data_IF_682395247513
#
_entry.id   IF_682395247513
#
_cell.length_a   1.000
_cell.length_b   1.000
_cell.length_c   1.000
_cell.angle_alpha   90.00
_cell.angle_beta   90.00
_cell.angle_gamma   90.00
#
_symmetry.space_group_name_H-M   'P 1'
#
loop_
_entity.id
_entity.type
_entity.pdbx_description
1 polymer ?
#
# COMPACT_ATOMS: atom_id res chain seq x y z
N UNK A 1 -13.35 6.13 6.73
CA UNK A 1 -11.82 6.90 6.80
C UNK A 1 -11.51 6.17 6.69
N UNK A 2 -10.24 6.22 5.50
CA UNK A 2 -9.12 5.21 4.80
C UNK A 2 -8.28 5.61 4.79
N UNK A 3 -7.11 4.48 5.23
CA UNK A 3 -5.75 4.92 5.52
C UNK A 3 -4.98 3.85 5.23
N UNK A 4 -3.56 4.50 5.18
CA UNK A 4 -2.69 3.27 4.57
C UNK A 4 -1.67 3.65 6.01
N UNK A 5 -1.12 2.33 5.77
CA UNK A 5 0.58 1.80 6.63
C UNK A 5 1.10 1.21 5.61
N UNK A 6 2.55 1.97 5.98
CA UNK A 6 3.28 1.04 5.07
C UNK A 6 4.60 1.11 5.55
N UNK A 7 5.13 0.11 5.38
CA UNK A 7 6.89 -0.65 6.37
C UNK A 7 7.52 -1.47 5.18
N UNK A 8 8.72 -0.59 5.07
CA UNK A 8 9.28 -1.32 4.19
C UNK A 8 10.39 -2.05 5.36
N UNK A 9 11.03 -2.69 4.61
CA UNK A 9 12.02 -3.86 6.30
C UNK A 9 12.97 -4.22 5.00
N UNK A 10 14.22 -4.01 5.14
CA UNK A 10 15.12 -4.71 4.36
C UNK A 10 14.69 -5.16 2.79
N UNK A 11 14.42 -5.69 2.22
CA UNK A 11 13.61 -6.37 1.29
C UNK A 11 12.37 -6.29 0.69
N UNK A 12 11.35 -6.70 2.15
CA UNK A 12 9.89 -6.91 2.29
C UNK A 12 9.15 -5.35 2.36
N UNK A 13 7.99 -5.58 1.52
CA UNK A 13 7.32 -4.22 1.50
C UNK A 13 6.21 -5.00 2.40
N UNK A 14 5.45 -4.51 3.26
CA UNK A 14 4.36 -4.21 3.89
C UNK A 14 3.35 -3.13 3.57
N UNK A 15 1.61 -3.26 2.99
CA UNK A 15 1.02 -2.24 2.89
C UNK A 15 -0.10 -2.64 3.96
N UNK A 16 -0.71 -1.77 5.05
CA UNK A 16 -2.19 -2.49 5.78
C UNK A 16 -2.71 -1.38 5.32
N UNK A 17 -3.65 -1.97 4.50
CA UNK A 17 -4.90 -0.57 4.09
C UNK A 17 -6.14 -1.19 5.57
N UNK A 18 -6.17 0.52 6.08
CA UNK A 18 -7.23 0.65 7.51
C UNK A 18 -8.37 0.92 6.71
N UNK A 19 -9.36 0.67 6.92
CA UNK A 19 -10.76 1.53 6.63
C UNK A 19 -11.55 1.38 8.19
N UNK A 20 -11.34 2.69 8.61
CA UNK A 20 -12.74 2.87 9.96
C UNK A 20 -14.11 2.57 9.30
N UNK A 21 -14.99 1.62 9.71
CA UNK A 21 -16.36 1.36 9.65
C UNK A 21 -16.90 2.39 11.02
N UNK A 22 -17.22 3.35 10.61
CA UNK A 22 -18.31 4.35 11.33
C UNK A 22 -18.73 3.72 12.54
N UNK A 23 -18.18 3.85 13.43
CA UNK A 23 -18.86 3.23 15.17
C UNK A 23 -19.12 1.69 14.98
N UNK A 24 -18.18 1.18 14.47
CA UNK A 24 -18.57 -0.17 14.52
C UNK A 24 -17.44 -1.07 14.57
N UNK A 25 -16.14 -0.20 14.20
CA UNK A 25 -14.49 -0.93 14.35
C UNK A 25 -13.84 -0.52 12.91
N UNK A 26 -12.37 -1.31 12.35
CA UNK A 26 -11.65 -1.41 11.70
C UNK A 26 -11.91 -2.20 11.00
N UNK A 27 -11.70 -2.37 9.53
CA UNK A 27 -11.27 -3.62 8.90
C UNK A 27 -10.03 -2.80 8.34
N UNK A 28 -8.80 -4.44 8.30
CA UNK A 28 -7.23 -4.48 8.34
C UNK A 28 -7.09 -5.35 7.09
N UNK A 29 -6.64 -5.33 5.80
CA UNK A 29 -6.36 -5.54 4.85
C UNK A 29 -4.37 -5.52 4.83
N UNK A 30 -3.84 -6.93 4.86
CA UNK A 30 -2.49 -6.37 4.93
C UNK A 30 -2.06 -7.35 3.33
N UNK A 31 -0.69 -6.60 2.55
CA UNK A 31 -0.77 -7.10 1.45
C UNK A 31 1.09 -7.31 2.23
N UNK A 32 1.30 -8.33 1.46
CA UNK A 32 3.03 -8.26 1.81
C UNK A 32 3.56 -8.78 0.49
N UNK A 33 4.93 -8.05 0.32
CA UNK A 33 5.53 -8.34 -1.23
C UNK A 33 6.80 -8.32 -0.77
N UNK A 34 7.85 -9.30 -1.02
CA UNK A 34 8.75 -10.27 -0.81
C UNK A 34 10.05 -9.00 -1.04
N UNK A 35 9.74 -8.02 -2.30
CA UNK A 35 10.45 -7.25 -2.83
C UNK A 35 9.71 -5.49 -3.48
N UNK A 36 10.65 -5.01 -3.49
CA UNK A 36 10.24 -3.84 -4.23
C UNK A 36 9.34 -3.70 -5.58
N UNK A 37 10.06 -4.58 -6.08
CA UNK A 37 9.55 -4.76 -7.81
C UNK A 37 8.39 -5.37 -8.16
N UNK A 38 8.23 -6.37 -6.83
CA UNK A 38 6.97 -7.01 -7.21
C UNK A 38 5.43 -5.94 -6.77
N UNK A 39 6.15 -5.06 -5.55
CA UNK A 39 5.12 -4.14 -5.16
C UNK A 39 4.85 -2.97 -6.17
N UNK A 40 5.64 -2.91 -6.95
CA UNK A 40 5.85 -1.93 -8.11
C UNK A 40 4.62 -2.78 -9.46
N UNK A 41 5.28 -4.06 -9.69
CA UNK A 41 4.68 -4.53 -10.30
C UNK A 41 2.93 -4.85 -10.57
N UNK A 42 2.63 -4.94 -9.29
CA UNK A 42 1.36 -4.89 -8.75
C UNK A 42 0.85 -3.28 -8.59
N UNK A 43 1.54 -2.46 -8.32
CA UNK A 43 0.85 -1.13 -8.67
C UNK A 43 0.86 -0.43 -10.26
N UNK A 44 1.05 -1.25 -10.86
CA UNK A 44 1.08 -0.70 -12.44
C UNK A 44 0.32 -1.90 -13.26
N UNK A 45 0.04 -3.30 -12.41
CA UNK A 45 -1.01 -4.17 -13.19
C UNK A 45 -2.29 -4.35 -12.57
N UNK A 46 -2.63 -3.33 -11.51
CA UNK A 46 -3.80 -3.83 -10.58
C UNK A 46 -5.06 -3.04 -11.90
N UNK A 47 -6.18 -3.58 -12.21
CA UNK A 47 -7.10 -3.27 -12.19
C UNK A 47 -7.84 -2.45 -11.46
N UNK A 48 -7.73 -2.34 -9.97
CA UNK A 48 -8.02 -1.13 -8.94
C UNK A 48 -7.27 0.41 -9.16
N UNK A 49 -5.96 0.06 -9.65
CA UNK A 49 -5.25 1.63 -10.23
C UNK A 49 -6.40 2.20 -11.34
N UNK A 50 -7.11 1.56 -12.01
CA UNK A 50 -8.13 2.34 -12.69
C UNK A 50 -9.20 2.58 -11.90
N UNK A 51 -9.56 2.49 -10.87
CA UNK A 51 -10.32 2.45 -9.69
C UNK A 51 -10.25 3.37 -8.82
N UNK A 52 -8.68 3.75 -8.66
CA UNK A 52 -8.26 4.15 -7.81
C UNK A 52 -6.90 4.83 -7.87
N UNK A 53 -6.32 5.38 -8.89
CA UNK A 53 -5.49 5.92 -8.95
C UNK A 53 -4.37 6.44 -8.22
N UNK A 54 -5.18 7.49 -7.36
CA UNK A 54 -4.54 8.43 -6.77
C UNK A 54 -4.27 7.39 -5.71
N UNK A 55 -4.31 6.24 -5.11
CA UNK A 55 -4.26 5.81 -4.15
C UNK A 55 -2.64 4.91 -4.32
N UNK A 56 -2.98 4.06 -5.39
CA UNK A 56 -1.89 3.89 -5.90
C UNK A 56 -0.54 4.49 -6.37
N UNK A 57 -0.51 5.74 -7.12
CA UNK A 57 0.51 6.93 -7.09
C UNK A 57 0.59 7.22 -5.19
N UNK A 58 0.28 7.13 -4.48
CA UNK A 58 0.96 7.82 -3.56
C UNK A 58 1.38 6.55 -2.55
N UNK A 59 0.62 5.85 -2.60
CA UNK A 59 1.27 4.42 -2.14
C UNK A 59 2.70 4.14 -2.93
N UNK A 60 3.21 4.10 -3.80
CA UNK A 60 4.10 4.15 -4.54
C UNK A 60 5.29 5.29 -4.37
N UNK A 61 5.05 6.25 -3.96
CA UNK A 61 5.76 7.60 -3.28
C UNK A 61 6.01 7.41 -2.39
N UNK A 62 4.84 7.19 -1.33
CA UNK A 62 5.70 6.72 0.26
C UNK A 62 6.95 5.48 -0.15
N UNK A 63 6.61 4.78 -0.80
CA UNK A 63 7.16 3.03 -0.72
C UNK A 63 8.81 4.00 -1.29
N UNK A 64 8.83 4.57 -2.14
CA UNK A 64 9.75 4.82 -2.98
C UNK A 64 10.53 5.68 -1.72
N UNK A 65 9.91 6.89 -1.02
CA UNK A 65 10.90 7.90 0.20
C UNK A 65 11.51 6.90 1.03
N UNK A 66 10.71 5.68 1.68
CA UNK A 66 11.27 5.32 2.72
C UNK A 66 12.20 3.82 2.20
N UNK A 67 12.76 3.57 0.73
CA UNK A 67 14.25 3.11 0.20
C UNK A 67 15.27 4.06 0.51
N UNK A 68 14.92 5.52 0.27
CA UNK A 68 16.33 6.28 0.58
C UNK A 68 16.69 7.05 1.41
N UNK A 69 16.44 5.82 2.60
CA UNK A 69 16.93 6.26 3.77
C UNK A 69 17.69 4.77 4.47
#
# INVERSE_FOLDING_TARGET
MLQFVIRSVTRNVYVERVQALGGIGRLSHIMRFDDVDSFRGVCDADDLRFTYPLVFSELRRVVEKSLVL
#
